data_IF_741846053143
#
_entry.id   IF_741846053143
#
_cell.length_a   1.000
_cell.length_b   1.000
_cell.length_c   1.000
_cell.angle_alpha   90.00
_cell.angle_beta   90.00
_cell.angle_gamma   90.00
#
_symmetry.space_group_name_H-M   'P 1'
#
loop_
_entity.id
_entity.type
_entity.pdbx_description
1 polymer ?
#
# COMPACT_ATOMS: atom_id res chain seq x y z
N UNK A 1 14.78 -16.77 3.46
CA UNK A 1 13.02 -16.20 3.03
C UNK A 1 13.31 -14.61 3.44
N UNK A 2 14.04 -14.01 2.02
CA UNK A 2 14.52 -12.32 2.31
C UNK A 2 12.55 -11.32 2.29
N UNK A 3 12.54 -11.04 3.57
CA UNK A 3 11.93 -9.92 3.78
C UNK A 3 11.44 -8.92 2.26
N UNK A 4 10.62 -9.49 1.85
CA UNK A 4 10.60 -7.81 0.93
C UNK A 4 9.36 -6.85 1.39
N UNK A 5 10.96 -5.76 1.62
CA UNK A 5 10.57 -4.18 1.39
C UNK A 5 9.71 -3.72 0.41
N UNK A 6 8.18 -3.62 0.01
CA UNK A 6 7.43 -2.87 -0.55
C UNK A 6 7.37 -1.51 -0.07
N UNK A 7 7.73 -0.43 -1.09
CA UNK A 7 7.34 0.77 -0.59
C UNK A 7 6.11 0.79 -0.43
N UNK A 8 6.48 0.94 1.03
CA UNK A 8 5.04 1.22 2.01
C UNK A 8 3.92 2.41 1.39
N UNK A 9 2.91 1.86 0.95
CA UNK A 9 1.63 2.41 0.67
C UNK A 9 1.40 3.51 -0.79
N UNK A 10 0.60 2.48 -1.91
CA UNK A 10 0.19 3.11 -2.98
C UNK A 10 -0.55 4.51 -2.96
N UNK A 11 -1.39 4.44 -1.76
CA UNK A 11 -2.60 5.45 -1.54
C UNK A 11 -1.58 6.69 -0.32
N UNK A 12 -0.18 7.06 -0.43
CA UNK A 12 0.61 7.76 0.10
C UNK A 12 -0.26 9.31 -0.60
N UNK A 13 0.06 10.31 0.26
CA UNK A 13 0.14 11.67 -0.37
C UNK A 13 0.43 11.97 -1.47
N UNK A 14 1.69 12.30 -1.28
CA UNK A 14 2.74 12.11 -2.66
C UNK A 14 2.01 11.53 -4.17
N UNK A 15 1.38 10.41 -4.07
CA UNK A 15 0.98 9.37 -5.07
C UNK A 15 -0.55 10.62 -5.50
N UNK A 16 -0.84 10.43 -4.50
CA UNK A 16 -2.24 11.51 -4.45
C UNK A 16 -1.76 12.93 -5.37
N UNK A 17 -0.70 14.06 -4.73
CA UNK A 17 -0.22 14.95 -5.27
C UNK A 17 -0.01 14.99 -6.69
N UNK A 18 0.81 13.77 -6.99
CA UNK A 18 1.24 13.62 -7.91
C UNK A 18 -0.01 12.99 -9.40
N UNK A 19 -0.94 12.62 -8.81
CA UNK A 19 -2.02 12.02 -9.48
C UNK A 19 -2.98 13.34 -10.07
N UNK A 20 -3.09 14.39 -8.97
CA UNK A 20 -3.72 15.46 -9.55
C UNK A 20 -3.12 16.58 -9.99
N UNK A 21 -1.89 16.39 -10.01
CA UNK A 21 -0.84 17.32 -10.29
C UNK A 21 -0.75 16.71 -11.99
N UNK A 22 -1.56 16.03 -12.37
CA UNK A 22 -1.01 15.85 -13.55
C UNK A 22 -1.80 16.50 -14.77
N UNK A 23 -1.80 16.14 -16.12
CA UNK A 23 -2.48 16.05 -17.14
C UNK A 23 -3.66 15.06 -17.30
N UNK A 24 -4.25 15.64 -17.34
CA UNK A 24 -6.12 14.47 -17.38
C UNK A 24 -6.17 13.39 -18.05
N UNK A 25 -5.61 13.89 -19.18
CA UNK A 25 -5.19 12.51 -20.51
C UNK A 25 -4.12 11.71 -20.08
N UNK A 26 -3.05 12.09 -19.19
CA UNK A 26 -2.23 10.94 -19.11
C UNK A 26 -2.22 10.23 -18.08
N UNK A 27 -2.20 8.97 -18.70
CA UNK A 27 -2.02 7.52 -17.40
C UNK A 27 -1.22 7.58 -16.12
N UNK A 28 -1.48 7.59 -14.97
CA UNK A 28 -0.36 7.23 -13.55
C UNK A 28 -1.19 6.37 -13.23
N UNK A 29 -0.27 5.36 -12.98
CA UNK A 29 -0.49 3.66 -12.01
C UNK A 29 0.30 4.15 -11.12
N UNK A 30 -0.03 4.24 -9.46
CA UNK A 30 0.84 4.17 -8.46
C UNK A 30 1.34 2.77 -7.95
N UNK A 31 1.71 1.86 -8.95
CA UNK A 31 1.76 0.26 -8.94
C UNK A 31 3.01 0.25 -9.72
N UNK A 32 2.95 1.16 -10.65
CA UNK A 32 4.52 0.89 -11.60
C UNK A 32 5.86 0.29 -11.15
N UNK A 33 6.23 0.62 -9.63
CA UNK A 33 7.37 0.02 -8.79
C UNK A 33 6.81 -1.74 -8.35
N UNK A 34 5.77 -1.88 -8.54
CA UNK A 34 5.39 -3.25 -7.88
C UNK A 34 5.20 -4.14 -9.38
N UNK A 35 4.79 -3.63 -10.14
CA UNK A 35 5.28 -4.38 -11.82
C UNK A 35 6.37 -4.02 -12.07
N UNK A 36 7.03 -3.12 -11.98
CA UNK A 36 8.75 -3.71 -12.31
C UNK A 36 8.97 -4.38 -11.88
N UNK A 37 9.20 -4.98 -10.43
CA UNK A 37 9.34 -6.30 -9.40
C UNK A 37 8.99 -7.76 -10.52
N UNK A 38 7.69 -7.71 -10.39
CA UNK A 38 7.21 -8.58 -11.28
C UNK A 38 7.89 -9.08 -12.53
N UNK A 39 8.17 -8.24 -13.59
CA UNK A 39 9.31 -8.01 -14.55
C UNK A 39 10.42 -8.68 -14.19
N UNK A 40 11.47 -8.12 -13.43
CA UNK A 40 12.40 -8.52 -12.62
C UNK A 40 12.87 -9.60 -12.09
N UNK A 41 11.30 -10.43 -11.93
CA UNK A 41 11.38 -11.96 -11.14
C UNK A 41 11.33 -12.23 -12.69
N UNK A 42 10.39 -12.50 -13.42
CA UNK A 42 10.26 -13.24 -14.53
C UNK A 42 11.25 -13.17 -15.55
N UNK A 43 12.39 -12.10 -15.58
CA UNK A 43 13.40 -12.14 -16.47
C UNK A 43 14.35 -12.77 -15.77
N UNK A 44 14.76 -12.70 -14.02
CA UNK A 44 15.26 -13.87 -13.66
C UNK A 44 14.85 -15.31 -13.51
N UNK A 45 13.45 -15.93 -13.70
CA UNK A 45 12.83 -17.00 -14.05
C UNK A 45 12.67 -17.85 -15.16
N UNK A 46 12.94 -17.25 -16.38
CA UNK A 46 13.19 -17.28 -17.45
C UNK A 46 11.20 -17.28 -17.87
N UNK A 47 10.97 -16.81 -17.21
CA UNK A 47 9.27 -16.30 -17.26
C UNK A 47 8.34 -17.32 -16.25
N UNK A 48 8.62 -17.97 -15.74
CA UNK A 48 8.08 -18.62 -14.49
C UNK A 48 7.38 -17.89 -13.56
N UNK A 49 6.21 -18.05 -13.97
CA UNK A 49 5.16 -17.16 -13.18
C UNK A 49 4.94 -18.23 -11.39
N UNK A 50 5.13 -18.52 -11.26
CA UNK A 50 4.54 -19.93 -10.30
C UNK A 50 5.68 -18.88 -8.78
N UNK A 51 6.77 -18.73 -9.06
CA UNK A 51 7.73 -18.27 -8.71
C UNK A 51 7.61 -16.70 -8.56
N UNK A 52 6.96 -15.70 -9.33
CA UNK A 52 7.18 -14.83 -9.01
C UNK A 52 5.40 -14.21 -8.44
N UNK A 53 4.59 -15.27 -8.08
CA UNK A 53 3.36 -15.34 -7.54
C UNK A 53 3.23 -13.68 -6.80
N UNK A 54 3.94 -13.86 -5.42
CA UNK A 54 3.84 -13.15 -4.81
C UNK A 54 4.35 -11.59 -5.17
N UNK A 55 4.95 -11.31 -5.95
CA UNK A 55 4.85 -9.69 -7.00
C UNK A 55 3.68 -9.64 -7.42
N UNK A 56 2.61 -10.45 -7.88
CA UNK A 56 1.92 -10.22 -8.79
C UNK A 56 0.61 -10.12 -7.97
N UNK A 57 0.63 -11.06 -6.60
CA UNK A 57 -0.54 -10.25 -5.85
C UNK A 57 -0.34 -9.42 -5.37
N UNK A 58 0.93 -8.51 -4.66
CA UNK A 58 1.29 -7.11 -4.39
C UNK A 58 0.77 -5.80 -5.82
N UNK A 59 1.10 -6.35 -6.51
CA UNK A 59 0.39 -5.56 -7.81
C UNK A 59 -1.19 -5.64 -7.61
N UNK A 60 -1.89 -6.42 -7.61
CA UNK A 60 -3.00 -6.49 -7.66
C UNK A 60 -3.51 -5.83 -6.40
N UNK A 61 -2.69 -6.26 -5.53
CA UNK A 61 -3.81 -5.53 -3.98
C UNK A 61 -3.63 -3.51 -4.40
N UNK A 62 -2.35 -2.97 -4.74
CA UNK A 62 -1.91 -2.19 -4.75
C UNK A 62 -2.81 -1.78 -5.70
N UNK A 63 -3.35 -2.38 -7.01
CA UNK A 63 -4.29 -1.77 -7.64
C UNK A 63 -6.20 -1.57 -7.15
N UNK A 64 -6.00 -2.75 -6.65
CA UNK A 64 -6.97 -2.80 -6.10
C UNK A 64 -7.47 -1.48 -5.21
N UNK A 65 -6.54 -1.20 -4.03
CA UNK A 65 -6.79 -0.29 -3.36
C UNK A 65 -6.64 1.20 -3.70
N UNK A 66 -6.10 1.05 -4.59
CA UNK A 66 -6.18 2.61 -5.57
C UNK A 66 -7.50 2.41 -6.07
N UNK A 67 -7.91 1.85 -6.97
CA UNK A 67 -9.34 1.72 -7.33
C UNK A 67 -10.77 2.00 -6.35
N UNK A 68 -10.25 1.29 -5.22
CA UNK A 68 -11.40 1.50 -4.39
C UNK A 68 -11.33 3.06 -3.59
N UNK A 69 -10.30 3.33 -2.90
CA UNK A 69 -10.14 4.56 -2.55
C UNK A 69 -10.71 5.78 -3.60
N UNK A 70 -10.88 5.70 -4.54
CA UNK A 70 -10.98 6.13 -6.16
C UNK A 70 -12.46 6.37 -5.80
N UNK A 71 -12.82 5.13 -5.96
CA UNK A 71 -14.59 4.75 -5.66
C UNK A 71 -15.21 5.27 -4.27
N UNK A 72 -14.74 5.23 -3.39
CA UNK A 72 -14.80 5.73 -2.02
C UNK A 72 -14.75 7.29 -2.38
N UNK A 73 -13.97 8.16 -2.79
CA UNK A 73 -13.62 8.98 -3.39
C UNK A 73 -14.97 10.08 -3.26
N UNK A 74 -14.96 9.30 -4.37
CA UNK A 74 -16.10 9.51 -5.53
C UNK A 74 -17.22 9.65 -4.95
N UNK A 75 -17.77 8.70 -4.12
CA UNK A 75 -18.33 8.22 -3.89
C UNK A 75 -19.20 9.06 -2.70
N UNK A 76 -18.02 9.51 -1.71
CA UNK A 76 -18.00 10.18 -0.75
C UNK A 76 -18.05 11.99 -1.34
N UNK A 77 -17.97 11.93 -2.18
CA UNK A 77 -17.90 13.31 -3.27
C UNK A 77 -19.90 13.90 -3.68
N UNK A 78 -20.33 12.45 -4.14
CA UNK A 78 -21.89 12.51 -4.63
C UNK A 78 -22.63 12.17 -3.41
N UNK A 79 -22.56 11.92 -2.22
CA UNK A 79 -22.94 11.37 -0.71
C UNK A 79 -23.25 12.91 -0.12
N UNK A 80 -22.07 12.88 -0.26
CA UNK A 80 -21.94 14.68 0.14
C UNK A 80 -22.31 15.99 0.12
N UNK A 81 -22.35 15.73 -1.60
CA UNK A 81 -23.98 16.66 -2.46
C UNK A 81 -25.10 16.35 -1.92
N UNK A 82 -25.60 15.52 -1.98
CA UNK A 82 -26.95 14.62 -0.95
C UNK A 82 -27.02 15.19 0.08
N UNK A 83 -26.53 15.87 0.72
CA UNK A 83 -26.84 16.72 2.03
C UNK A 83 -27.87 16.33 3.03
N UNK A 84 -26.72 14.71 3.46
CA UNK A 84 -26.59 13.99 4.23
C UNK A 84 -25.99 13.65 4.89
N UNK A 85 -25.59 14.48 5.95
CA UNK A 85 -24.06 14.55 6.76
C UNK A 85 -23.69 13.49 7.44
N UNK A 86 -22.95 13.07 7.79
CA UNK A 86 -22.54 11.75 8.67
C UNK A 86 -21.09 11.54 8.50
N UNK A 87 -20.31 12.07 9.59
CA UNK A 87 -19.18 11.87 10.49
C UNK A 87 -17.76 11.18 9.59
N UNK A 88 -16.94 12.25 9.94
CA UNK A 88 -15.17 11.76 10.13
C UNK A 88 -15.09 10.33 10.84
N UNK A 89 -14.65 9.67 10.52
CA UNK A 89 -13.44 8.95 10.89
C UNK A 89 -11.91 8.43 10.15
N UNK A 90 -11.42 9.30 9.61
CA UNK A 90 -10.15 8.81 8.76
C UNK A 90 -9.23 8.74 10.31
N UNK A 91 -8.96 7.43 10.64
CA UNK A 91 -7.62 7.26 11.19
C UNK A 91 -7.68 5.94 11.98
N UNK A 92 -7.00 4.88 11.21
CA UNK A 92 -6.34 3.92 11.79
C UNK A 92 -5.02 3.69 10.80
N UNK A 93 -4.18 4.47 10.80
CA UNK A 93 -2.99 4.46 10.98
C UNK A 93 -2.49 3.63 12.04
N UNK A 94 -3.12 2.36 12.75
CA UNK A 94 -2.57 1.49 13.11
C UNK A 94 -0.68 0.82 13.28
N UNK A 95 -0.05 1.91 13.59
CA UNK A 95 1.05 1.44 13.82
C UNK A 95 1.18 0.50 14.89
N UNK A 96 1.75 -0.91 14.44
CA UNK A 96 2.36 -1.59 15.19
C UNK A 96 3.16 -1.54 15.90
N UNK A 97 2.98 -0.60 17.28
CA UNK A 97 3.98 -0.55 18.10
C UNK A 97 4.37 -1.88 19.07
N UNK A 98 5.62 -1.79 19.03
CA UNK A 98 6.03 -3.04 19.98
C UNK A 98 6.32 -3.07 20.99
N UNK A 99 5.56 -3.95 22.10
CA UNK A 99 5.76 -4.18 23.26
C UNK A 99 7.16 -4.42 23.32
N UNK A 100 8.15 -3.59 23.70
CA UNK A 100 9.74 -3.90 24.45
C UNK A 100 8.91 -4.28 26.29
N UNK A 101 9.28 -5.61 26.21
CA UNK A 101 9.54 -5.87 27.88
C UNK A 101 9.88 -7.10 27.91
N UNK A 102 10.65 -7.50 28.73
CA UNK A 102 11.68 -6.87 30.16
C UNK A 102 12.94 -7.73 30.01
N UNK A 103 14.33 -6.80 30.56
CA UNK A 103 15.18 -7.31 31.00
C UNK A 103 14.93 -7.69 32.66
N UNK A 104 15.46 -8.91 32.71
CA UNK A 104 16.02 -9.64 33.73
C UNK A 104 17.75 -9.39 34.47
N UNK A 105 17.69 -8.75 34.89
CA UNK A 105 18.90 -8.02 35.47
C UNK A 105 19.59 -8.87 36.33
N UNK A 106 20.90 -9.58 37.12
CA UNK A 106 21.77 -10.08 38.09
C UNK A 106 21.02 -11.13 39.00
N UNK A 107 22.09 -11.91 39.44
CA UNK A 107 21.99 -12.79 40.74
C UNK A 107 22.91 -14.02 40.55
N UNK A 108 24.35 -13.51 40.97
CA UNK A 108 25.36 -15.00 41.11
C UNK A 108 25.06 -15.49 42.33
N UNK A 109 25.16 -16.58 42.42
CA UNK A 109 25.72 -17.04 43.93
C UNK A 109 26.38 -18.21 44.08
N UNK A 110 27.67 -18.43 44.44
CA UNK A 110 28.65 -19.46 44.73
C UNK A 110 28.94 -20.63 43.95
#
# INVERSE_FOLDING_TARGET
MPEIQYRENPIGEDTKRQFDSKETSKFYDPCQDAANRSLKCLRRNMGDREMCTDYFQAYRDCKKKWIEERKTERWKKAIGSLGFGGSEESSESSASASPAAAGSATGGEK
#
